data_IF_035241650095
#
_entry.id   IF_035241650095
#
_cell.length_a   1.000
_cell.length_b   1.000
_cell.length_c   1.000
_cell.angle_alpha   90.00
_cell.angle_beta   90.00
_cell.angle_gamma   90.00
#
_symmetry.space_group_name_H-M   'P 1'
#
loop_
_entity.id
_entity.type
_entity.pdbx_description
1 polymer ?
#
# COMPACT_ATOMS: atom_id res chain seq x y z
N UNK A 1 24.03 -1.02 6.42
CA UNK A 1 23.51 0.40 6.86
C UNK A 1 22.05 0.03 7.05
N UNK A 2 21.66 0.22 8.92
CA UNK A 2 20.08 -0.25 9.10
C UNK A 2 19.43 1.45 8.00
N UNK A 3 18.83 0.31 7.16
CA UNK A 3 17.77 1.17 6.34
C UNK A 3 17.14 1.75 7.39
N UNK A 4 16.49 2.37 7.39
CA UNK A 4 15.38 3.46 8.16
C UNK A 4 14.23 2.59 7.45
N UNK A 5 13.20 2.18 8.86
CA UNK A 5 12.04 1.20 8.67
C UNK A 5 11.41 2.47 7.03
N UNK A 6 11.31 3.76 7.01
CA UNK A 6 10.97 4.30 6.18
C UNK A 6 11.65 4.21 5.16
N UNK A 7 12.41 4.26 4.75
CA UNK A 7 13.30 3.86 2.95
C UNK A 7 12.45 2.99 2.60
N UNK A 8 12.55 1.79 3.43
CA UNK A 8 11.71 0.71 3.01
C UNK A 8 10.97 0.51 2.33
N UNK A 9 9.63 1.88 2.88
CA UNK A 9 8.70 2.05 1.78
C UNK A 9 9.11 2.71 0.36
N UNK A 10 9.99 3.42 0.36
CA UNK A 10 10.37 3.58 -0.51
C UNK A 10 10.77 2.67 -1.75
N UNK A 11 11.70 1.76 -1.41
CA UNK A 11 11.63 0.69 -1.93
C UNK A 11 10.54 -0.15 -2.56
N UNK A 12 9.98 -0.66 -1.67
CA UNK A 12 8.76 -1.05 -1.11
C UNK A 12 7.87 -0.47 -2.74
N UNK A 13 7.57 0.69 -2.83
CA UNK A 13 7.13 1.23 -3.39
C UNK A 13 7.76 0.80 -5.55
N UNK A 14 9.31 1.01 -5.14
CA UNK A 14 10.17 0.77 -6.45
C UNK A 14 9.38 -0.12 -6.61
N UNK A 15 9.42 -1.44 -6.31
CA UNK A 15 9.45 -3.03 -6.26
C UNK A 15 8.17 -3.05 -6.94
N UNK A 16 7.08 -2.22 -6.70
CA UNK A 16 5.40 -2.35 -7.07
C UNK A 16 5.39 -1.70 -8.46
N UNK A 17 6.14 -0.42 -8.47
CA UNK A 17 6.17 -0.03 -9.86
C UNK A 17 6.87 -0.72 -10.77
N UNK A 18 8.06 -1.37 -10.43
CA UNK A 18 8.70 -2.58 -11.70
C UNK A 18 8.09 -4.04 -11.82
N UNK A 19 7.35 -4.16 -11.24
CA UNK A 19 6.76 -4.89 -11.55
C UNK A 19 4.74 -5.02 -12.26
N UNK A 20 4.49 -3.58 -12.24
CA UNK A 20 3.28 -3.39 -12.84
C UNK A 20 2.97 -4.32 -14.06
N UNK A 21 4.38 -4.58 -15.08
CA UNK A 21 4.06 -5.03 -16.58
C UNK A 21 4.63 -6.60 -16.30
N UNK A 22 5.03 -6.90 -15.02
CA UNK A 22 5.53 -8.32 -14.72
C UNK A 22 4.03 -9.53 -15.31
N UNK A 23 4.66 -10.79 -15.54
CA UNK A 23 4.25 -12.12 -15.62
C UNK A 23 2.96 -11.71 -14.48
N UNK A 24 1.69 -11.85 -14.73
CA UNK A 24 0.62 -12.00 -14.09
C UNK A 24 0.59 -13.48 -13.34
N UNK A 25 0.80 -14.43 -13.93
CA UNK A 25 1.30 -15.69 -12.84
C UNK A 25 2.17 -15.89 -12.03
N UNK A 26 3.22 -14.91 -12.19
CA UNK A 26 4.58 -14.90 -10.86
C UNK A 26 4.27 -13.59 -10.19
N UNK A 27 3.21 -12.65 -10.47
CA UNK A 27 3.47 -11.39 -9.37
C UNK A 27 2.25 -11.12 -9.18
N UNK A 28 1.48 -10.99 -7.60
CA UNK A 28 0.55 -10.53 -7.50
C UNK A 28 0.22 -9.06 -7.45
N UNK A 29 1.28 -8.23 -7.40
CA UNK A 29 1.49 -6.86 -8.03
C UNK A 29 0.99 -6.89 -9.28
N UNK A 30 1.50 -7.43 -10.12
CA UNK A 30 0.73 -7.73 -11.43
C UNK A 30 -0.33 -8.02 -12.20
N UNK A 31 -0.96 -9.31 -11.04
CA UNK A 31 -2.41 -9.15 -10.93
C UNK A 31 -3.49 -7.98 -10.94
N UNK A 32 -2.89 -7.11 -9.66
CA UNK A 32 -3.26 -6.20 -8.90
C UNK A 32 -3.78 -5.17 -9.90
N UNK A 33 -3.00 -4.65 -10.95
CA UNK A 33 -2.55 -3.84 -12.35
C UNK A 33 -3.64 -4.08 -12.96
N UNK A 34 -3.46 -5.54 -13.64
CA UNK A 34 -4.40 -6.22 -14.86
C UNK A 34 -5.88 -6.38 -14.21
N UNK A 35 -6.03 -6.21 -12.72
CA UNK A 35 -7.60 -6.11 -12.48
C UNK A 35 -8.38 -5.17 -12.52
N UNK A 36 -7.43 -3.91 -12.55
CA UNK A 36 -7.40 -2.36 -12.61
C UNK A 36 -7.95 -1.92 -11.37
N UNK A 37 -8.39 -0.73 -11.61
CA UNK A 37 -8.54 0.54 -10.57
C UNK A 37 -9.53 0.16 -9.34
N UNK A 38 -11.01 -0.05 -10.11
CA UNK A 38 -11.86 -0.83 -9.28
C UNK A 38 -11.41 -1.99 -7.81
N UNK A 39 -10.71 -3.34 -8.34
CA UNK A 39 -10.01 -4.24 -7.79
C UNK A 39 -9.06 -3.65 -6.74
N UNK A 40 -8.22 -2.64 -7.23
CA UNK A 40 -7.29 -1.94 -6.95
C UNK A 40 -7.73 -1.44 -5.30
N UNK A 41 -8.61 -0.61 -5.56
CA UNK A 41 -9.51 0.71 -4.51
C UNK A 41 -10.03 -0.51 -3.63
N UNK A 42 -11.16 -1.29 -3.78
CA UNK A 42 -11.34 -2.13 -3.23
C UNK A 42 -10.71 -2.75 -2.28
N UNK A 43 -9.89 -3.29 -2.74
CA UNK A 43 -8.53 -4.26 -1.43
C UNK A 43 -7.91 -3.02 -0.43
N UNK A 44 -8.03 -1.92 -1.27
CA UNK A 44 -7.86 -0.42 0.52
C UNK A 44 -8.93 -0.85 1.22
N UNK A 45 -10.07 -0.57 0.52
CA UNK A 45 -11.46 -0.55 1.54
C UNK A 45 -11.66 -1.48 2.13
N UNK A 46 -11.40 -2.96 1.88
CA UNK A 46 -10.87 -4.27 2.76
C UNK A 46 -10.43 -3.99 3.94
N UNK A 47 -9.04 -3.47 3.20
CA UNK A 47 -7.65 -3.67 4.46
C UNK A 47 -8.08 -2.62 5.30
N UNK A 48 -8.78 -1.09 5.18
CA UNK A 48 -8.89 -0.73 6.00
C UNK A 48 -10.26 -0.93 7.00
N UNK A 49 -11.42 -1.43 6.80
CA UNK A 49 -12.10 -2.13 7.67
C UNK A 49 -11.46 -3.10 8.48
N UNK A 50 -10.75 -3.85 7.94
CA UNK A 50 -9.89 -5.38 8.85
C UNK A 50 -9.19 -4.55 9.70
N UNK A 51 -8.30 -3.46 9.79
CA UNK A 51 -7.63 -2.63 10.60
C UNK A 51 -8.53 -1.92 11.36
N UNK A 52 -9.48 -1.49 10.96
CA UNK A 52 -10.22 -0.49 12.06
C UNK A 52 -10.91 -1.62 12.92
N UNK A 53 -11.23 -3.15 12.45
CA UNK A 53 -11.85 -4.42 13.49
C UNK A 53 -10.55 -4.71 14.18
N UNK A 54 -9.65 -5.12 13.78
CA UNK A 54 -8.68 -5.51 14.81
C UNK A 54 -8.48 -4.85 15.74
N UNK A 55 -8.26 -3.50 15.49
CA UNK A 55 -7.61 -1.95 16.60
C UNK A 55 -9.38 -2.48 17.82
N UNK A 56 -10.38 -2.44 17.24
CA UNK A 56 -11.83 -2.49 18.30
C UNK A 56 -11.53 -3.72 18.76
N UNK A 57 -11.31 -4.52 18.22
CA UNK A 57 -11.12 -6.16 19.25
C UNK A 57 -9.79 -6.02 19.84
N UNK A 58 -8.60 -5.26 20.15
CA UNK A 58 -7.37 -5.42 20.77
C UNK A 58 -6.69 -6.22 20.05
N UNK A 59 -6.85 -6.69 19.10
CA UNK A 59 -6.12 -7.79 18.94
C UNK A 59 -4.54 -7.14 17.66
N UNK A 60 -3.56 -6.93 18.66
CA UNK A 60 -2.42 -6.29 18.26
C UNK A 60 -1.36 -7.48 17.10
N UNK A 61 -1.97 -8.21 17.07
CA UNK A 61 -0.67 -8.70 15.78
C UNK A 61 -1.96 -9.06 14.45
N UNK A 62 -2.87 -9.12 14.53
CA UNK A 62 -3.76 -8.98 13.19
C UNK A 62 -4.11 -7.51 13.18
N UNK A 63 -3.72 -6.53 13.76
CA UNK A 63 -3.52 -5.05 13.74
C UNK A 63 -2.47 -4.99 12.66
N UNK A 64 -1.39 -5.40 13.30
CA UNK A 64 -0.15 -5.10 12.68
C UNK A 64 -0.09 -5.46 11.20
N UNK A 65 -0.66 -6.49 11.07
CA UNK A 65 -0.64 -7.68 9.51
C UNK A 65 -1.48 -6.65 8.63
N UNK A 66 -2.77 -6.33 9.15
CA UNK A 66 -3.60 -5.57 8.03
C UNK A 66 -3.67 -3.99 7.79
N UNK A 67 -2.88 -3.62 9.06
CA UNK A 67 -1.78 -2.22 8.45
C UNK A 67 -0.70 -2.44 7.68
N UNK A 68 -0.18 -2.98 7.52
CA UNK A 68 0.50 -4.02 6.91
C UNK A 68 -0.10 -3.67 5.16
N UNK A 69 -0.81 -4.91 5.11
CA UNK A 69 -1.47 -4.82 4.01
C UNK A 69 -2.04 -3.81 3.37
N UNK A 70 -2.62 -2.81 4.04
CA UNK A 70 -3.32 -1.65 3.64
C UNK A 70 -1.99 -0.32 2.90
N UNK A 71 -1.04 -0.54 3.95
CA UNK A 71 -0.07 0.35 3.72
C UNK A 71 0.30 -0.49 1.97
N UNK A 72 0.38 -1.53 1.74
CA UNK A 72 0.75 -2.09 0.65
C UNK A 72 0.12 -1.82 -0.74
N UNK A 73 -1.27 -2.15 -0.41
CA UNK A 73 -2.22 -1.69 -1.41
C UNK A 73 -2.73 -0.22 -1.36
N UNK A 74 -2.51 0.15 -0.66
CA UNK A 74 -2.38 2.12 -0.84
C UNK A 74 -1.21 2.35 -1.71
N UNK A 75 -0.38 1.99 -1.40
CA UNK A 75 1.29 2.43 -2.51
C UNK A 75 0.23 1.64 -3.93
N UNK A 76 -0.01 0.41 -4.28
CA UNK A 76 -0.71 0.21 -5.50
C UNK A 76 -1.59 0.95 -5.70
N UNK A 77 -2.18 1.40 -4.97
CA UNK A 77 -2.98 2.54 -5.33
C UNK A 77 -2.87 3.51 -6.04
N UNK A 78 -1.58 3.88 -5.40
CA UNK A 78 -1.18 5.78 -5.52
C UNK A 78 -0.61 5.57 -6.70
N UNK A 79 0.48 4.12 -7.49
CA UNK A 79 1.23 4.25 -8.37
C UNK A 79 -0.21 3.75 -9.61
N UNK A 80 -1.09 3.24 -9.69
CA UNK A 80 -2.08 3.05 -10.50
C UNK A 80 -2.78 4.48 -10.73
N UNK A 81 -2.55 5.31 -9.79
CA UNK A 81 -3.07 6.78 -10.14
C UNK A 81 -2.14 8.01 -10.62
N UNK A 82 -0.62 7.32 -10.79
CA UNK A 82 0.32 8.03 -11.25
C UNK A 82 0.72 9.01 -9.83
N UNK A 83 0.84 8.63 -8.54
CA UNK A 83 0.76 9.31 -7.73
C UNK A 83 2.03 8.89 -6.96
N UNK A 84 2.57 9.42 -6.19
CA UNK A 84 3.80 9.15 -5.35
C UNK A 84 3.58 8.70 -3.54
N UNK A 85 4.15 7.98 -2.72
CA UNK A 85 4.12 8.00 -1.51
C UNK A 85 4.80 9.31 -1.35
N UNK A 86 5.66 9.87 -1.97
CA UNK A 86 6.47 11.50 -1.65
C UNK A 86 5.16 12.53 -1.65
N UNK A 87 4.41 12.15 -2.47
CA UNK A 87 3.19 13.50 -2.95
C UNK A 87 2.19 13.21 -1.59
N UNK A 88 1.93 11.74 -1.12
CA UNK A 88 1.12 12.24 0.18
C UNK A 88 1.81 12.81 1.35
N UNK A 89 3.09 12.54 1.62
CA UNK A 89 4.06 13.00 2.43
C UNK A 89 4.18 14.08 2.68
N UNK A 90 4.35 15.31 1.21
CA UNK A 90 4.15 16.33 0.90
C UNK A 90 2.48 16.93 1.46
N UNK A 91 1.54 16.04 1.18
CA UNK A 91 0.59 16.95 2.02
C UNK A 91 0.26 16.61 2.95
N UNK A 92 0.83 15.47 3.56
CA UNK A 92 0.88 15.45 5.09
C UNK A 92 1.43 16.69 5.91
N UNK A 93 2.72 17.08 5.13
CA UNK A 93 3.48 18.37 5.86
C UNK A 93 2.48 19.56 5.65
N UNK A 94 1.98 19.59 4.38
CA UNK A 94 1.57 21.19 4.07
C UNK A 94 0.29 21.51 5.57
N UNK A 95 -0.18 20.36 6.11
CA UNK A 95 -1.34 20.16 6.83
C UNK A 95 -0.70 20.37 8.44
N UNK A 96 0.18 19.77 8.27
CA UNK A 96 1.15 20.64 9.85
C UNK A 96 1.48 21.95 10.05
N UNK A 97 1.32 22.71 8.92
CA UNK A 97 1.45 24.33 9.22
C UNK A 97 -0.21 24.58 9.49
#
# INVERSE_FOLDING_TARGET
>A
MSETGLEYLLELQDTIESRRNASTERSYTAQLFAAGSSRIAQKVGEEGVEVAIAAAQGDRPRLKAEAADLLYHLLVLLRSQELSLEDVVTELAQRRR
#
